data_IF_272150200003
#
_entry.id   IF_272150200003
#
_cell.length_a   1.000
_cell.length_b   1.000
_cell.length_c   1.000
_cell.angle_alpha   90.00
_cell.angle_beta   90.00
_cell.angle_gamma   90.00
#
_symmetry.space_group_name_H-M   'P 1'
#
loop_
_entity.id
_entity.type
_entity.pdbx_description
1 polymer ?
#
# COMPACT_ATOMS: atom_id res chain seq x y z
N UNK A 1 15.49 -12.72 9.93
CA UNK A 1 14.97 -13.72 8.73
C UNK A 1 13.95 -13.22 8.19
N UNK A 2 13.96 -13.84 6.52
CA UNK A 2 12.16 -13.27 6.18
C UNK A 2 11.71 -14.56 6.20
N UNK A 3 10.12 -14.36 6.62
CA UNK A 3 8.95 -15.52 6.79
C UNK A 3 8.31 -15.03 5.52
N UNK A 4 7.86 -15.88 4.66
CA UNK A 4 6.60 -15.60 3.65
C UNK A 4 5.59 -15.62 4.60
N UNK A 5 4.48 -14.96 4.74
CA UNK A 5 3.56 -15.85 5.47
C UNK A 5 2.34 -16.63 4.38
N UNK A 6 2.26 -15.41 3.38
CA UNK A 6 1.42 -15.87 2.43
C UNK A 6 1.84 -15.00 0.62
N UNK A 7 1.77 -15.82 -0.13
CA UNK A 7 1.50 -15.48 -1.39
C UNK A 7 0.62 -15.80 -2.56
N UNK A 8 -0.39 -14.72 -2.79
CA UNK A 8 -1.51 -15.53 -3.76
C UNK A 8 -1.66 -14.69 -4.43
N UNK A 9 -1.88 -15.71 -6.11
CA UNK A 9 -2.02 -14.68 -7.25
C UNK A 9 -3.27 -15.28 -7.80
N UNK A 10 -4.04 -14.23 -8.41
CA UNK A 10 -4.96 -14.68 -9.49
C UNK A 10 -4.35 -13.51 -11.04
N UNK A 11 -5.07 -13.59 -12.32
CA UNK A 11 -5.00 -12.64 -13.51
C UNK A 11 -5.25 -11.33 -12.29
N UNK A 12 -4.04 -10.41 -12.75
CA UNK A 12 -4.04 -9.32 -13.02
C UNK A 12 -4.07 -8.88 -11.25
N UNK A 13 -4.52 -9.63 -9.72
CA UNK A 13 -4.07 -9.48 -8.87
C UNK A 13 -3.24 -10.46 -7.82
N UNK A 14 -2.50 -9.75 -7.60
CA UNK A 14 -1.37 -10.42 -6.62
C UNK A 14 -1.23 -10.16 -5.25
N UNK A 15 -1.09 -10.75 -3.98
CA UNK A 15 -1.26 -10.07 -2.50
C UNK A 15 -0.31 -11.27 -1.77
N UNK A 16 0.56 -10.36 -0.93
CA UNK A 16 1.68 -11.56 0.08
C UNK A 16 2.00 -10.47 1.12
N UNK A 17 1.62 -11.38 1.92
CA UNK A 17 2.09 -10.86 3.42
C UNK A 17 3.60 -11.64 3.70
N UNK A 18 4.69 -10.80 4.29
CA UNK A 18 5.90 -11.15 4.44
C UNK A 18 6.28 -10.46 5.70
N UNK A 19 6.84 -11.02 6.93
CA UNK A 19 7.76 -10.41 8.16
C UNK A 19 8.97 -10.33 7.68
N UNK A 20 9.59 -9.95 7.86
CA UNK A 20 11.42 -9.60 8.07
C UNK A 20 11.95 -9.58 9.76
N UNK A 21 12.43 -10.17 10.10
CA UNK A 21 13.18 -10.06 11.63
C UNK A 21 14.68 -9.28 11.41
N UNK A 22 15.30 -9.17 10.18
CA UNK A 22 16.12 -8.34 9.75
C UNK A 22 16.37 -6.87 9.28
N UNK A 23 16.58 -6.20 8.89
CA UNK A 23 17.37 -5.19 8.30
C UNK A 23 17.59 -5.67 6.98
N UNK A 24 16.15 -4.54 6.30
CA UNK A 24 15.97 -4.78 4.80
C UNK A 24 15.97 -2.74 4.48
N UNK A 25 16.88 -2.81 3.27
CA UNK A 25 16.04 -2.10 2.22
C UNK A 25 16.11 -2.35 0.92
N UNK A 26 15.69 -1.85 -0.02
CA UNK A 26 15.31 -2.07 -1.08
C UNK A 26 17.21 -1.58 -2.12
N UNK A 27 17.23 -2.36 -2.90
CA UNK A 27 19.38 -1.89 -3.24
C UNK A 27 18.71 -0.63 -4.24
N UNK A 28 17.95 -0.48 -4.97
CA UNK A 28 17.45 0.58 -5.90
C UNK A 28 15.87 1.02 -6.16
N UNK A 29 16.09 2.49 -6.22
CA UNK A 29 14.42 2.80 -6.94
C UNK A 29 14.17 2.15 -8.15
N UNK A 30 12.74 1.80 -7.94
CA UNK A 30 12.15 1.26 -9.22
C UNK A 30 11.05 2.15 -9.29
N UNK A 31 10.36 1.29 -11.08
CA UNK A 31 8.99 1.74 -11.55
C UNK A 31 8.22 0.03 -11.95
N UNK A 32 6.91 0.37 -11.91
CA UNK A 32 6.54 -1.15 -13.23
C UNK A 32 4.97 -0.20 -13.45
N UNK A 33 4.67 -1.39 -14.07
CA UNK A 33 3.35 -0.51 -14.53
C UNK A 33 1.91 -1.59 -13.85
N UNK A 34 1.94 -1.79 -12.63
CA UNK A 34 1.38 -2.29 -11.97
C UNK A 34 0.29 -0.55 -10.74
N UNK A 35 -0.04 -1.42 -10.54
CA UNK A 35 -0.61 -0.23 -9.43
C UNK A 35 0.10 -1.01 -8.18
N UNK A 36 0.66 -0.16 -6.69
CA UNK A 36 1.04 -0.80 -5.58
C UNK A 36 -0.37 -0.51 -4.70
N UNK A 37 -0.22 -1.33 -3.68
CA UNK A 37 -0.73 -1.05 -2.49
C UNK A 37 0.25 -1.64 -1.02
N UNK A 38 0.73 -0.77 -0.54
CA UNK A 38 1.39 -1.61 0.89
C UNK A 38 0.88 -1.02 1.73
N UNK A 39 0.65 -2.18 2.99
CA UNK A 39 0.25 -1.76 3.93
C UNK A 39 1.22 -2.64 5.29
N UNK A 40 1.41 -1.55 6.04
CA UNK A 40 2.68 -2.02 7.07
C UNK A 40 1.83 -2.28 8.36
N UNK A 41 1.92 -3.80 9.01
CA UNK A 41 0.98 -3.73 9.94
C UNK A 41 2.04 -3.32 10.98
N UNK A 42 2.95 -3.73 11.15
CA UNK A 42 4.33 -3.51 11.98
C UNK A 42 5.29 -2.94 11.84
N UNK A 43 6.03 -2.34 12.54
CA UNK A 43 7.40 -2.32 12.44
C UNK A 43 7.19 -0.34 12.04
N UNK A 44 8.48 0.58 11.45
CA UNK A 44 8.66 1.43 10.88
C UNK A 44 9.50 1.01 8.87
N UNK A 45 9.30 1.92 7.96
CA UNK A 45 10.05 2.15 6.99
C UNK A 45 9.90 3.68 6.38
N UNK A 46 11.06 4.06 5.68
CA UNK A 46 10.89 5.20 5.01
C UNK A 46 10.51 4.95 3.39
N UNK A 47 9.46 4.89 3.03
CA UNK A 47 8.91 5.19 1.82
C UNK A 47 9.58 6.53 0.50
N UNK A 48 10.36 6.05 -0.49
CA UNK A 48 11.29 7.49 -1.37
C UNK A 48 9.68 7.37 -2.21
N UNK A 49 9.49 8.30 -2.97
CA UNK A 49 7.96 8.40 -3.91
C UNK A 49 8.16 9.28 -4.83
N UNK A 50 8.80 9.43 -5.94
CA UNK A 50 9.31 10.38 -6.88
C UNK A 50 10.27 11.13 -6.27
N UNK A 51 9.91 12.38 -5.91
CA UNK A 51 11.02 12.85 -5.13
C UNK A 51 11.03 13.36 -3.14
N UNK A 52 9.93 13.10 -2.61
CA UNK A 52 9.51 13.28 -1.28
C UNK A 52 10.08 11.34 -0.50
N UNK A 53 10.68 11.81 0.46
CA UNK A 53 10.38 10.50 1.56
C UNK A 53 9.42 10.40 2.57
N UNK A 54 8.79 9.89 2.59
CA UNK A 54 7.85 9.79 4.06
C UNK A 54 8.59 8.24 5.04
N UNK A 55 8.30 8.71 6.29
CA UNK A 55 8.37 7.77 7.21
C UNK A 55 7.02 7.18 7.37
N UNK A 56 7.03 5.98 7.39
CA UNK A 56 5.62 5.31 7.34
C UNK A 56 5.94 4.17 8.81
N UNK A 57 4.82 4.17 9.43
CA UNK A 57 4.28 3.32 10.94
C UNK A 57 3.37 2.41 10.38
N UNK A 58 3.42 1.55 11.74
CA UNK A 58 2.22 0.14 11.46
C UNK A 58 1.14 1.11 11.17
N UNK A 59 -0.02 0.37 10.54
CA UNK A 59 -1.62 1.19 9.91
C UNK A 59 -1.44 1.96 9.20
N UNK A 60 -0.39 2.19 8.18
CA UNK A 60 -0.43 3.02 6.97
C UNK A 60 -0.92 1.78 6.38
N UNK A 61 -1.29 2.57 5.07
CA UNK A 61 -1.45 2.49 3.98
C UNK A 61 -0.61 2.99 3.00
N UNK A 62 0.30 2.82 1.77
CA UNK A 62 0.91 3.13 0.55
C UNK A 62 0.38 2.78 -0.25
N UNK A 63 0.15 4.19 -1.75
CA UNK A 63 -0.54 4.02 -3.00
C UNK A 63 -0.03 4.49 -3.67
N UNK A 64 1.03 3.45 -4.62
CA UNK A 64 2.05 3.69 -5.14
C UNK A 64 1.40 3.94 -6.99
N UNK A 65 1.32 4.55 -7.79
CA UNK A 65 0.69 5.10 -9.07
C UNK A 65 2.00 4.08 -10.25
N UNK A 66 1.31 3.60 -11.00
CA UNK A 66 1.50 3.08 -12.19
C UNK A 66 3.04 4.22 -12.43
N UNK A 67 3.77 3.31 -13.01
CA UNK A 67 5.18 4.25 -13.39
C UNK A 67 5.75 5.35 -12.50
N UNK A 68 5.88 5.19 -11.32
CA UNK A 68 5.78 6.32 -9.95
C UNK A 68 7.16 5.46 -9.56
N UNK A 69 8.09 6.37 -9.34
CA UNK A 69 9.78 6.04 -8.93
C UNK A 69 9.43 5.71 -7.32
N UNK A 70 9.65 4.84 -6.98
CA UNK A 70 10.02 4.32 -5.56
C UNK A 70 10.73 3.35 -5.18
N UNK A 71 11.00 3.74 -3.53
CA UNK A 71 12.09 2.87 -3.15
C UNK A 71 11.37 2.83 -1.41
N UNK A 72 11.42 1.37 -0.58
CA UNK A 72 11.45 1.44 0.44
C UNK A 72 12.80 0.95 1.20
N UNK A 73 12.72 1.68 2.67
CA UNK A 73 14.37 1.29 3.47
C UNK A 73 14.00 1.55 4.54
N UNK A 74 14.97 0.49 5.37
CA UNK A 74 14.97 0.78 6.48
C UNK A 74 14.87 2.05 7.33
N UNK A 75 13.87 1.95 8.45
CA UNK A 75 13.50 3.15 9.85
C UNK A 75 13.66 2.34 10.75
N UNK A 76 13.53 2.86 12.06
CA UNK A 76 13.43 2.07 13.32
C UNK A 76 14.44 0.73 13.60
N UNK A 77 13.42 -0.08 13.99
CA UNK A 77 13.84 -1.19 14.70
C UNK A 77 13.83 -2.11 13.31
N UNK A 78 14.66 -3.11 13.13
CA UNK A 78 15.10 -4.18 12.35
C UNK A 78 13.64 -4.72 11.95
N UNK A 79 12.68 -5.30 12.60
CA UNK A 79 11.75 -5.73 12.09
C UNK A 79 10.34 -5.29 11.52
N UNK A 80 9.71 -5.63 10.46
CA UNK A 80 8.98 -5.51 10.33
C UNK A 80 7.81 -6.22 9.30
N UNK A 81 6.19 -5.83 9.50
CA UNK A 81 5.47 -6.84 8.72
C UNK A 81 4.71 -6.02 7.67
N UNK A 82 4.62 -6.75 6.61
CA UNK A 82 3.75 -6.21 5.45
C UNK A 82 2.91 -6.85 4.60
N UNK A 83 1.66 -6.35 3.92
CA UNK A 83 1.36 -6.72 2.66
C UNK A 83 1.36 -6.24 2.05
N UNK A 84 1.65 -6.76 0.58
CA UNK A 84 1.83 -6.24 -0.39
C UNK A 84 0.93 -6.27 -1.94
N UNK A 85 0.04 -5.39 -2.22
CA UNK A 85 -0.78 -6.03 -3.59
C UNK A 85 -0.60 -5.39 -4.49
N UNK A 86 -0.48 -5.63 -6.01
CA UNK A 86 -0.21 -5.60 -7.40
C UNK A 86 -1.55 -5.28 -7.75
N UNK A 87 -1.45 -4.83 -8.63
CA UNK A 87 -2.78 -4.52 -9.60
C UNK A 87 -2.23 -4.62 -10.46
N UNK A 88 -2.50 -5.16 -11.81
CA UNK A 88 -2.52 -5.12 -13.05
C UNK A 88 -4.23 -3.84 -13.95
N UNK A 89 -3.43 -2.98 -14.57
CA UNK A 89 -4.60 -2.01 -14.93
C UNK A 89 -6.34 -2.72 -14.79
N UNK A 90 -6.06 -3.72 -15.73
CA UNK A 90 -7.39 -3.92 -16.81
C UNK A 90 -8.45 -4.55 -16.11
N UNK A 91 -8.50 -5.98 -15.23
CA UNK A 91 -9.51 -6.59 -14.85
C UNK A 91 -10.12 -5.67 -13.43
N UNK A 92 -9.05 -5.85 -12.99
CA UNK A 92 -9.82 -4.96 -11.11
C UNK A 92 -10.19 -3.12 -12.09
N UNK A 93 -9.78 -2.80 -13.01
CA UNK A 93 -10.27 -1.35 -13.45
C UNK A 93 -11.47 -1.30 -14.18
N UNK A 94 -11.90 -2.79 -14.99
CA UNK A 94 -13.02 -2.81 -15.36
C UNK A 94 -14.32 -2.91 -14.19
N UNK A 95 -13.85 -3.77 -13.17
CA UNK A 95 -15.05 -4.10 -11.96
C UNK A 95 -15.30 -2.67 -11.53
N UNK A 96 -14.13 -2.10 -11.01
CA UNK A 96 -14.35 -0.85 -10.10
C UNK A 96 -15.04 0.02 -10.41
N UNK A 97 -14.69 0.73 -12.17
CA UNK A 97 -15.70 1.39 -12.99
C UNK A 97 -17.36 0.92 -13.36
N UNK A 98 -17.56 -0.21 -13.20
CA UNK A 98 -18.68 -0.70 -13.80
C UNK A 98 -19.76 0.17 -13.02
N UNK A 99 -19.72 0.48 -12.03
CA UNK A 99 -20.74 1.34 -11.14
C UNK A 99 -20.42 3.31 -11.68
N UNK A 100 -19.71 4.03 -11.99
CA UNK A 100 -19.16 4.80 -12.77
C UNK A 100 -19.03 6.26 -11.32
N UNK A 101 -18.90 5.43 -10.16
CA UNK A 101 -18.55 5.99 -8.99
C UNK A 101 -16.88 6.19 -8.59
N UNK A 102 -16.28 5.22 -9.15
CA UNK A 102 -14.26 5.35 -8.78
C UNK A 102 -13.92 4.30 -9.98
N UNK A 103 -12.66 5.20 -10.52
CA UNK A 103 -11.74 4.61 -11.40
C UNK A 103 -10.42 4.29 -10.61
N UNK A 104 -9.46 3.42 -11.22
CA UNK A 104 -8.19 3.02 -10.51
C UNK A 104 -7.43 4.33 -11.06
N UNK A 105 -7.30 5.12 -12.17
CA UNK A 105 -6.60 5.44 -12.34
C UNK A 105 -7.02 7.41 -11.86
N UNK A 106 -7.95 7.48 -11.83
CA UNK A 106 -8.54 8.69 -10.79
C UNK A 106 -8.71 8.73 -9.30
N UNK A 107 -8.68 7.48 -9.11
CA UNK A 107 -8.08 7.17 -7.54
C UNK A 107 -6.98 7.29 -7.24
N UNK A 108 -5.56 6.51 -7.86
CA UNK A 108 -4.12 7.06 -7.85
C UNK A 108 -3.71 8.15 -7.66
N UNK A 109 -4.25 9.39 -9.07
CA UNK A 109 -3.78 10.42 -9.48
C UNK A 109 -4.39 11.37 -8.51
N UNK A 110 -5.56 10.86 -7.51
CA UNK A 110 -5.55 12.07 -6.30
C UNK A 110 -4.87 11.52 -5.15
N UNK A 111 -5.05 9.97 -4.91
CA UNK A 111 -4.57 9.68 -3.45
C UNK A 111 -3.18 8.84 -3.52
N UNK A 112 -2.18 9.04 -4.49
CA UNK A 112 -0.71 8.40 -4.33
C UNK A 112 -0.18 9.26 -3.49
N UNK A 113 0.55 7.84 -2.36
CA UNK A 113 0.98 8.47 -1.19
C UNK A 113 0.86 7.44 0.02
N UNK A 114 1.11 8.14 1.15
CA UNK A 114 0.84 7.58 2.42
C UNK A 114 -0.19 8.26 3.32
N UNK A 115 -0.97 7.10 3.95
CA UNK A 115 -2.13 7.70 4.41
C UNK A 115 -2.06 6.55 6.00
N UNK A 116 -2.53 7.54 7.01
CA UNK A 116 -1.85 6.65 8.05
C UNK A 116 -3.41 6.31 8.73
N UNK A 117 -4.20 5.64 9.00
CA UNK A 117 -5.34 4.34 9.37
C UNK A 117 -5.03 5.11 10.88
N UNK A 118 -6.43 5.33 11.29
CA UNK A 118 -7.09 5.23 13.06
C UNK A 118 -6.92 3.63 13.79
N UNK A 119 -7.31 3.38 14.49
CA UNK A 119 -7.15 2.02 14.76
C UNK A 119 -8.60 1.16 14.23
N UNK A 120 -9.64 2.07 14.16
CA UNK A 120 -10.83 1.05 13.61
C UNK A 120 -10.72 0.96 12.38
N UNK A 121 -10.42 1.90 11.75
CA UNK A 121 -9.83 1.97 10.53
C UNK A 121 -8.58 0.81 9.83
N UNK A 122 -7.57 0.36 10.71
CA UNK A 122 -6.72 -0.47 10.70
C UNK A 122 -7.41 -2.21 10.90
N UNK A 123 -8.49 -2.15 11.85
CA UNK A 123 -8.95 -3.37 12.03
C UNK A 123 -9.78 -3.60 10.37
N UNK A 124 -10.38 -2.66 10.09
CA UNK A 124 -11.47 -2.83 8.71
C UNK A 124 -10.47 -3.06 7.72
N UNK A 125 -9.32 -2.28 7.65
CA UNK A 125 -8.14 -3.17 6.09
C UNK A 125 -7.53 -4.00 6.43
N UNK A 126 -7.08 -4.49 7.99
CA UNK A 126 -6.64 -5.76 8.19
C UNK A 126 -7.47 -7.12 7.39
N UNK A 127 -8.74 -6.88 8.05
CA UNK A 127 -10.03 -7.68 7.36
C UNK A 127 -9.89 -7.65 5.93
N UNK A 128 -10.34 -6.74 5.10
CA UNK A 128 -10.86 -6.87 3.81
C UNK A 128 -9.15 -7.31 3.15
N UNK A 129 -8.10 -6.99 3.60
CA UNK A 129 -6.64 -7.83 2.95
C UNK A 129 -6.92 -9.09 3.06
N UNK A 130 -7.03 -9.63 4.39
CA UNK A 130 -7.03 -10.87 4.94
C UNK A 130 -8.14 -11.54 4.28
N UNK A 131 -9.38 -10.68 4.15
CA UNK A 131 -10.21 -11.99 3.24
C UNK A 131 -9.95 -11.91 1.65
N UNK A 132 -9.33 -10.83 1.33
CA UNK A 132 -8.99 -10.85 0.19
C UNK A 132 -8.03 -11.81 0.00
N UNK A 133 -6.82 -12.01 0.31
CA UNK A 133 -5.90 -13.31 0.52
C UNK A 133 -6.73 -14.65 0.33
N UNK A 134 -7.71 -14.37 1.36
CA UNK A 134 -8.48 -16.11 1.66
C UNK A 134 -9.18 -16.26 0.09
N UNK A 135 -9.65 -15.47 -0.46
CA UNK A 135 -10.50 -16.29 -1.53
C UNK A 135 -9.45 -16.49 -2.66
N UNK A 136 -8.32 -15.64 -2.90
CA UNK A 136 -7.51 -15.99 -3.70
C UNK A 136 -6.88 -17.32 -3.53
N UNK A 137 -6.47 -17.76 -2.19
CA UNK A 137 -6.13 -18.85 -1.69
C UNK A 137 -7.30 -20.18 -2.03
N UNK A 138 -8.48 -19.75 -1.81
CA UNK A 138 -9.46 -21.28 -1.53
C UNK A 138 -9.68 -21.69 -2.87
N UNK A 139 -10.24 -20.15 -3.52
CA UNK A 139 -10.71 -20.48 -5.26
C UNK A 139 -12.19 -21.19 -5.13
N UNK A 140 -12.79 -20.76 -4.42
CA UNK A 140 -14.47 -20.97 -4.78
C UNK A 140 -15.27 -20.29 -5.71
N UNK A 141 -16.14 -21.07 -6.01
CA UNK A 141 -16.77 -20.34 -7.10
C UNK A 141 -17.08 -18.40 -6.40
N UNK A 142 -16.73 -17.92 -7.34
CA UNK A 142 -17.37 -16.43 -7.16
C UNK A 142 -15.46 -15.87 -6.90
N UNK A 143 -14.68 -16.79 -5.81
CA UNK A 143 -13.54 -15.69 -5.64
C UNK A 143 -13.23 -14.71 -6.02
N UNK A 144 -12.90 -14.70 -7.22
CA UNK A 144 -12.59 -13.08 -8.19
C UNK A 144 -13.68 -12.11 -7.33
N UNK A 145 -14.74 -12.20 -7.40
CA UNK A 145 -16.04 -11.29 -7.31
C UNK A 145 -15.45 -10.56 -6.04
N UNK A 146 -15.54 -11.44 -5.02
CA UNK A 146 -15.67 -10.94 -3.48
C UNK A 146 -13.75 -10.73 -3.01
N UNK A 147 -12.65 -11.02 -3.72
CA UNK A 147 -11.35 -10.70 -3.47
C UNK A 147 -11.61 -9.22 -4.22
N UNK A 148 -12.26 -8.61 -5.82
CA UNK A 148 -12.09 -7.40 -5.81
C UNK A 148 -13.26 -6.70 -5.32
N UNK A 149 -14.37 -7.05 -4.47
CA UNK A 149 -14.83 -6.42 -3.63
C UNK A 149 -14.79 -5.73 -2.63
N UNK A 150 -13.60 -6.94 -1.70
CA UNK A 150 -12.83 -6.44 -0.48
C UNK A 150 -11.60 -5.46 -0.72
N UNK A 151 -11.13 -5.64 -2.15
CA UNK A 151 -9.99 -4.48 -2.73
C UNK A 151 -10.82 -3.26 -2.86
N UNK A 152 -12.26 -3.20 -2.90
CA UNK A 152 -12.99 -2.27 -3.29
C UNK A 152 -13.44 -1.28 -2.55
N UNK A 153 -14.01 -2.00 -1.31
CA UNK A 153 -14.23 -1.70 -0.02
C UNK A 153 -13.22 -0.99 0.51
N UNK A 154 -11.82 -1.57 0.25
CA UNK A 154 -10.21 -0.84 0.90
C UNK A 154 -10.44 0.53 -0.05
N UNK A 155 -9.97 0.66 -0.99
CA UNK A 155 -9.95 1.77 -1.60
C UNK A 155 -11.39 2.92 -1.24
N UNK A 156 -12.42 2.56 -0.85
CA UNK A 156 -13.46 3.31 -0.75
C UNK A 156 -13.46 3.95 0.61
N UNK A 157 -12.56 2.85 1.66
CA UNK A 157 -11.91 3.14 3.57
C UNK A 157 -11.11 4.29 3.23
N UNK A 158 -10.29 4.05 2.25
CA UNK A 158 -9.11 4.88 1.84
C UNK A 158 -9.73 6.47 1.51
N UNK A 159 -10.44 6.63 0.69
CA UNK A 159 -10.95 7.68 0.08
C UNK A 159 -12.00 8.42 0.80
N UNK A 160 -12.60 7.65 1.49
CA UNK A 160 -13.70 8.41 2.71
C UNK A 160 -12.92 9.16 4.22
N UNK A 161 -11.50 8.28 4.41
CA UNK A 161 -10.81 9.05 5.21
C UNK A 161 -10.30 9.97 5.09
N UNK A 162 -8.87 10.13 3.77
CA UNK A 162 -9.31 11.28 3.19
C UNK A 162 -10.03 12.26 2.89
N UNK A 163 -10.93 12.21 2.57
CA UNK A 163 -12.28 13.33 2.26
C UNK A 163 -12.47 13.68 3.55
N UNK A 164 -12.42 13.15 5.01
CA UNK A 164 -12.84 13.47 6.12
C UNK A 164 -11.87 14.36 7.36
N UNK A 165 -10.83 14.11 6.54
CA UNK A 165 -9.47 14.82 7.32
C UNK A 165 -9.06 15.57 6.65
N UNK A 166 -9.24 16.87 7.13
CA UNK A 166 -8.79 18.22 6.52
C UNK A 166 -7.68 18.25 6.18
N UNK A 167 -7.06 18.31 5.20
CA UNK A 167 -5.34 17.62 4.74
C UNK A 167 -4.94 18.96 5.29
N UNK A 168 -3.99 19.04 6.82
CA UNK A 168 -2.66 19.02 7.42
C UNK A 168 -1.73 18.44 5.55
N UNK A 169 -1.02 19.65 5.19
CA UNK A 169 -0.35 19.66 4.47
C UNK A 169 1.30 18.89 5.35
N UNK A 170 1.63 17.85 4.91
CA UNK A 170 2.73 17.18 5.49
C UNK A 170 4.13 18.49 5.21
N UNK A 171 4.28 18.58 6.21
CA UNK A 171 5.43 20.00 6.40
C UNK A 171 6.97 18.68 5.81
N UNK A 172 7.83 19.33 4.94
CA UNK A 172 8.75 18.78 4.07
C UNK A 172 9.22 18.66 5.88
N UNK A 173 10.53 17.59 5.90
CA UNK A 173 11.70 17.22 6.90
C UNK A 173 12.52 18.54 6.42
N UNK A 174 12.56 19.66 7.48
CA UNK A 174 14.09 20.52 7.20
C UNK A 174 15.09 19.93 7.25
N UNK A 175 15.96 20.08 6.07
CA UNK A 175 17.28 20.59 5.70
C UNK A 175 18.20 20.42 6.62
N UNK A 176 18.79 19.69 7.14
CA UNK A 176 19.67 19.81 8.44
C UNK A 176 20.93 20.59 7.95
N UNK A 177 21.59 21.80 8.45
CA UNK A 177 22.31 22.71 8.12
C UNK A 177 23.32 22.06 8.26
N UNK A 178 24.17 22.08 6.58
CA UNK A 178 25.49 21.25 6.46
C UNK A 178 26.56 22.19 7.67
N UNK A 179 27.05 21.39 8.28
CA UNK A 179 28.40 21.69 9.12
C UNK A 179 29.49 22.31 7.90
N UNK A 180 29.59 23.06 7.92
CA UNK A 180 30.71 23.71 7.46
C UNK A 180 32.20 23.75 8.38
N UNK A 181 32.77 23.12 7.92
CA UNK A 181 34.40 22.83 8.94
C UNK A 181 35.15 23.79 8.06
N UNK A 182 35.31 24.44 9.09
CA UNK A 182 36.68 25.47 9.12
C UNK A 182 37.69 24.76 9.38
#
# INVERSE_FOLDING_TARGET
MEQIIYTEKTDGISIDRIRRDAAFSMPRKHLHNEYEIYYLLEGERYYFIDRRTCHVTGGSLVFIDRNQIHQTSQAGPCSHERILISLDPSPFSEFLSSTGEMSLPGFFRCHSGVLTLDKEEQVRAECLLDDAAKELHEKKTGFRHMAMSNLSRLFILAQRHMSGSSLSPVLPLSTQPKHRKV
#
